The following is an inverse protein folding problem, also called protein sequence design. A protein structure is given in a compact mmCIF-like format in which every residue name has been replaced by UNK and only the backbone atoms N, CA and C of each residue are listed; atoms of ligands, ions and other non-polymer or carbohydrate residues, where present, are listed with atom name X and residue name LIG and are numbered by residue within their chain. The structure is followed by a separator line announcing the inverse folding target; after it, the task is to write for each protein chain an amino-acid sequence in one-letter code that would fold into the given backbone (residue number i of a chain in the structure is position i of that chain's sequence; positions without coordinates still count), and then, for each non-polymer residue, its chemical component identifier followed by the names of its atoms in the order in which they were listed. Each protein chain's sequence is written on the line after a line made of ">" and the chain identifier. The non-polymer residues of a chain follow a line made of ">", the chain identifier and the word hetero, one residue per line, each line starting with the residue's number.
data_IF_780335833544
#
_entry.id   IF_780335833544
#
_cell.length_a   1.000
_cell.length_b   1.000
_cell.length_c   1.000
_cell.angle_alpha   90.00
_cell.angle_beta   90.00
_cell.angle_gamma   90.00
#
_symmetry.space_group_name_H-M   'P 1'
#
loop_
_entity.id
_entity.type
_entity.pdbx_description
1 polymer ?
#
# COMPACT_ATOMS: atom_id res chain seq x y z
N UNK A 1 -7.28 15.06 -27.59
CA UNK A 1 -8.82 14.61 -26.86
C UNK A 1 -8.37 13.57 -25.79
N UNK A 2 -6.59 13.19 -26.17
CA UNK A 2 -6.51 12.26 -25.10
C UNK A 2 -5.97 12.92 -23.48
N UNK A 3 -5.26 13.74 -22.84
CA UNK A 3 -4.74 13.98 -22.20
C UNK A 3 -5.82 13.99 -21.02
N UNK A 4 -6.84 14.58 -20.74
CA UNK A 4 -7.25 14.62 -19.16
C UNK A 4 -7.93 13.30 -18.99
N UNK A 5 -7.98 12.27 -19.79
CA UNK A 5 -8.01 10.70 -19.10
C UNK A 5 -7.13 10.46 -17.82
N UNK A 6 -5.69 10.65 -18.68
CA UNK A 6 -4.22 9.86 -17.62
C UNK A 6 -4.49 11.12 -16.60
N UNK A 7 -4.44 11.73 -16.74
CA UNK A 7 -4.03 12.66 -15.47
C UNK A 7 -5.42 12.38 -14.33
N UNK A 8 -6.83 12.15 -14.72
CA UNK A 8 -7.38 11.71 -13.64
C UNK A 8 -7.35 10.54 -13.24
N UNK A 9 -6.96 9.63 -13.91
CA UNK A 9 -6.11 8.06 -13.63
C UNK A 9 -5.21 8.15 -12.30
N UNK A 10 -4.70 8.92 -12.44
CA UNK A 10 -3.47 9.19 -11.78
C UNK A 10 -3.51 10.00 -10.45
N UNK A 11 -4.77 10.47 -10.30
CA UNK A 11 -5.13 11.22 -9.06
C UNK A 11 -5.87 11.03 -8.20
N UNK A 12 -6.33 9.43 -8.94
CA UNK A 12 -7.34 8.71 -8.18
C UNK A 12 -6.32 7.80 -7.39
N UNK A 13 -4.86 7.56 -8.54
CA UNK A 13 -4.12 6.62 -7.58
C UNK A 13 -3.44 7.11 -6.67
N UNK A 14 -2.74 8.40 -6.65
CA UNK A 14 -2.27 9.32 -5.56
C UNK A 14 -3.30 9.12 -4.30
N UNK A 15 -4.23 9.71 -4.44
CA UNK A 15 -5.23 10.02 -3.35
C UNK A 15 -5.42 8.63 -2.57
N UNK A 16 -5.79 7.39 -3.38
CA UNK A 16 -6.10 6.32 -3.17
C UNK A 16 -4.89 5.78 -2.02
N UNK A 17 -3.48 6.24 -2.29
CA UNK A 17 -2.13 5.43 -1.61
C UNK A 17 -1.91 6.45 -0.40
N UNK A 18 -2.72 7.58 -0.73
CA UNK A 18 -2.23 8.45 0.28
C UNK A 18 -3.89 8.11 1.34
N UNK A 19 -5.04 8.03 1.22
CA UNK A 19 -5.82 7.19 2.44
C UNK A 19 -5.24 6.04 2.43
N UNK A 20 -4.93 5.12 1.56
CA UNK A 20 -4.38 3.64 2.88
C UNK A 20 -2.98 4.03 3.41
N UNK A 21 -2.27 4.98 3.23
CA UNK A 21 -1.36 5.26 4.62
C UNK A 21 -1.91 5.78 5.25
N UNK A 22 -3.12 6.56 5.82
CA UNK A 22 -3.59 7.71 6.66
C UNK A 22 -4.16 6.36 7.51
N UNK A 23 -5.31 5.18 6.85
CA UNK A 23 -5.82 4.62 7.29
C UNK A 23 -5.39 3.34 7.95
N UNK A 24 -4.38 2.64 7.14
CA UNK A 24 -3.66 1.77 7.87
C UNK A 24 -2.65 2.12 8.82
N UNK A 25 -2.18 3.45 9.10
CA UNK A 25 -2.04 3.74 10.15
C UNK A 25 -3.06 4.43 11.53
N UNK A 26 -3.85 4.19 11.46
CA UNK A 26 -5.02 4.90 12.48
C UNK A 26 -5.17 3.83 13.67
N UNK A 27 -5.24 4.90 14.71
CA UNK A 27 -5.26 4.24 15.98
C UNK A 27 -6.93 3.30 16.09
N UNK A 28 -7.85 3.39 14.82
CA UNK A 28 -9.03 2.70 14.56
C UNK A 28 -9.20 1.65 14.15
N UNK A 29 -9.50 0.25 14.77
CA UNK A 29 -9.28 -0.96 14.22
C UNK A 29 -10.49 -1.25 12.92
N UNK A 30 -11.68 -0.32 12.83
CA UNK A 30 -12.17 -0.51 12.03
C UNK A 30 -11.72 0.17 10.41
N UNK A 31 -11.23 1.26 11.23
CA UNK A 31 -10.41 1.88 9.73
C UNK A 31 -8.95 1.32 9.24
N UNK A 32 -8.51 0.47 10.17
CA UNK A 32 -7.73 -0.09 8.96
C UNK A 32 -8.21 -1.77 8.55
N UNK A 33 -8.85 -2.32 9.08
CA UNK A 33 -9.70 -3.57 8.48
C UNK A 33 -10.49 -2.46 7.20
N UNK A 34 -10.78 -1.47 6.58
CA UNK A 34 -11.47 -1.00 5.51
C UNK A 34 -10.49 -0.61 4.35
N UNK A 35 -9.18 -0.29 5.28
CA UNK A 35 -7.69 0.12 4.34
C UNK A 35 -7.12 -1.65 3.99
N UNK A 36 -7.13 -2.63 4.53
CA UNK A 36 -7.06 -3.64 4.59
C UNK A 36 -7.39 -4.36 3.42
N UNK A 37 -8.76 -4.22 3.31
CA UNK A 37 -9.69 -4.68 2.36
C UNK A 37 -9.78 -3.90 0.55
N UNK A 38 -9.61 -2.52 1.23
CA UNK A 38 -9.35 -1.99 -0.33
C UNK A 38 -8.02 -2.14 -0.62
N UNK A 39 -6.71 -2.32 0.22
CA UNK A 39 -5.06 -2.70 -0.44
C UNK A 39 -5.50 -4.01 -1.11
N UNK A 40 -6.30 -4.79 -0.34
CA UNK A 40 -6.19 -6.00 -1.18
C UNK A 40 -6.93 -6.23 -2.31
N UNK A 41 -7.94 -5.38 -2.09
CA UNK A 41 -9.03 -4.94 -3.98
C UNK A 41 -7.88 -4.35 -5.25
N UNK A 42 -6.57 -3.08 -4.45
CA UNK A 42 -5.96 -2.92 -5.17
C UNK A 42 -4.52 -3.44 -5.90
N UNK A 43 -4.19 -4.34 -4.93
CA UNK A 43 -2.88 -4.51 -5.51
C UNK A 43 -2.71 -5.38 -6.59
N UNK A 44 -3.44 -5.83 -7.32
CA UNK A 44 -3.38 -6.36 -8.23
C UNK A 44 -3.77 -5.04 -9.56
N UNK A 45 -4.19 -3.77 -9.31
CA UNK A 45 -3.98 -2.91 -10.13
C UNK A 45 -2.45 -2.35 -10.75
N UNK A 46 -2.98 -2.09 -12.50
CA UNK A 46 -2.12 -1.93 -12.98
C UNK A 46 -1.50 -0.81 -12.68
N UNK A 47 -2.82 0.31 -12.09
CA UNK A 47 -2.11 1.85 -11.97
C UNK A 47 -1.53 1.89 -11.44
N UNK A 48 -2.03 1.31 -9.84
CA UNK A 48 -1.30 1.27 -8.31
C UNK A 48 0.02 1.18 -8.34
N UNK A 49 0.23 -0.01 -9.34
CA UNK A 49 1.70 -0.41 -9.62
C UNK A 49 2.41 0.32 -10.05
N UNK A 50 1.81 0.70 -11.25
CA UNK A 50 2.80 1.68 -11.87
C UNK A 50 3.32 3.00 -11.58
N UNK A 51 2.32 3.89 -10.31
CA UNK A 51 2.34 4.83 -9.57
C UNK A 51 3.88 4.50 -8.64
N UNK A 52 3.32 3.35 -8.25
CA UNK A 52 4.66 2.84 -6.52
C UNK A 52 5.73 2.77 -7.56
N UNK A 53 5.91 1.93 -8.61
CA UNK A 53 7.43 1.95 -9.22
C UNK A 53 7.68 2.89 -10.13
N UNK A 54 7.27 4.14 -10.38
CA UNK A 54 7.48 5.01 -10.48
C UNK A 54 8.33 5.92 -10.00
N UNK A 55 7.71 6.32 -8.62
CA UNK A 55 8.17 7.14 -7.13
C UNK A 55 9.06 6.33 -6.77
N UNK A 56 9.18 5.26 -6.74
CA UNK A 56 9.86 4.11 -6.02
C UNK A 56 11.45 4.41 -6.98
N UNK A 57 11.37 4.38 -8.54
CA UNK A 57 12.23 4.44 -8.81
C UNK A 57 12.90 6.10 -8.56
N UNK A 58 12.03 7.16 -8.75
CA UNK A 58 12.07 8.82 -9.25
C UNK A 58 13.26 8.58 -7.59
N UNK A 59 12.65 7.81 -6.10
CA UNK A 59 13.33 8.01 -4.99
C UNK A 59 14.74 7.37 -5.33
N UNK A 60 15.14 6.47 -5.79
CA UNK A 60 16.40 5.19 -5.66
C UNK A 60 17.47 6.37 -6.76
N UNK A 61 16.63 6.79 -7.75
CA UNK A 61 17.37 7.96 -8.58
C UNK A 61 18.02 9.57 -8.20
N UNK A 62 17.65 9.87 -6.73
CA UNK A 62 17.89 10.77 -5.95
C UNK A 62 17.48 12.28 -6.76
N UNK A 63 15.82 12.07 -7.32
CA UNK A 63 15.12 12.85 -8.17
C UNK A 63 14.56 13.44 -7.21
N UNK A 64 14.37 12.92 -5.95
CA UNK A 64 13.81 13.24 -4.49
C UNK A 64 11.70 13.13 -4.73
N UNK A 65 10.95 13.16 -3.80
CA UNK A 65 9.88 13.03 -3.91
C UNK A 65 8.98 12.45 -2.47
N UNK A 66 7.66 12.13 -2.42
CA UNK A 66 7.18 11.67 -1.01
C UNK A 66 7.28 9.80 -1.34
N UNK A 67 8.39 9.93 -0.15
CA UNK A 67 8.63 8.18 0.47
C UNK A 67 7.07 7.26 0.67
N UNK A 68 5.90 8.16 1.03
CA UNK A 68 5.30 7.83 1.20
C UNK A 68 3.91 6.91 -0.19
N UNK A 69 3.95 7.85 -1.15
CA UNK A 69 3.85 7.39 -2.43
C UNK A 69 4.44 5.95 -3.54
N UNK A 70 5.75 5.91 -2.19
CA UNK A 70 6.72 4.64 -2.87
C UNK A 70 6.33 3.18 -2.33
N UNK A 71 6.58 2.29 -2.73
CA UNK A 71 6.33 0.68 -2.42
C UNK A 71 6.95 0.71 -1.05
N UNK A 72 8.06 1.42 -0.43
CA UNK A 72 8.35 1.04 1.04
C UNK A 72 7.79 1.92 2.36
N UNK A 73 6.95 3.16 1.44
CA UNK A 73 6.40 3.95 2.07
C UNK A 73 4.54 3.11 2.58
N UNK A 74 4.12 2.62 1.62
CA UNK A 74 3.27 1.39 1.82
C UNK A 74 3.64 0.04 2.57
N UNK A 75 4.62 -0.52 2.44
CA UNK A 75 5.20 -1.67 3.21
C UNK A 75 5.02 -0.60 4.59
N UNK A 76 5.91 -0.12 4.98
CA UNK A 76 6.05 0.71 6.02
C UNK A 76 4.40 0.59 7.23
N UNK A 77 3.76 1.25 6.37
CA UNK A 77 1.97 1.95 6.71
C UNK A 77 1.88 0.23 7.08
N UNK A 78 1.36 -0.69 6.24
CA UNK A 78 1.09 -2.07 6.21
C UNK A 78 1.93 -2.77 7.38
N UNK A 79 3.23 -2.30 7.44
CA UNK A 79 3.77 -3.05 8.85
C UNK A 79 3.71 -2.63 10.63
N UNK A 80 3.39 -1.37 9.93
CA UNK A 80 2.68 -0.35 11.38
C UNK A 80 1.26 -1.19 12.04
N UNK A 81 0.71 -1.36 10.79
CA UNK A 81 -0.72 -1.92 10.83
C UNK A 81 -0.67 -3.97 11.73
N UNK A 82 -0.01 -4.19 10.96
CA UNK A 82 0.31 -5.32 11.35
C UNK A 82 0.60 -6.02 13.07
N UNK A 83 1.92 -4.47 13.15
CA UNK A 83 2.29 -4.38 14.45
C UNK A 83 1.53 -3.97 15.90
N UNK A 84 0.11 -3.06 15.24
CA UNK A 84 -1.08 -3.06 15.64
C UNK A 84 -1.79 -3.83 15.98
N UNK A 85 -2.29 -4.73 15.04
CA UNK A 85 -3.04 -6.32 15.05
C UNK A 85 -2.62 -7.24 16.14
N UNK A 86 -1.23 -7.29 16.21
CA UNK A 86 -0.44 -7.91 17.28
C UNK A 86 -0.40 -7.47 18.48
N UNK A 87 -0.06 -6.15 18.63
CA UNK A 87 -0.12 -6.03 20.19
C UNK A 87 -1.58 -5.63 20.97
N UNK A 88 -3.10 -5.51 19.85
CA UNK A 88 -3.94 -5.67 20.36
C UNK A 88 -5.04 -7.31 20.38
N UNK A 89 -4.24 -8.30 19.85
CA UNK A 89 -4.24 -9.48 20.10
C UNK A 89 -3.22 -9.91 21.19
N UNK A 90 -2.37 -9.52 21.52
CA UNK A 90 -1.28 -10.10 23.17
C UNK A 90 -2.00 -9.89 24.09
N UNK A 91 -1.96 -11.19 24.53
CA UNK A 91 -2.76 -11.38 26.08
C UNK A 91 -4.26 -12.31 25.70
N UNK A 92 -4.92 -11.77 24.65
CA UNK A 92 -6.35 -12.07 24.22
C UNK A 92 -6.37 -13.66 23.58
N UNK A 93 -7.83 -14.45 24.16
CA UNK A 93 -8.06 -15.72 23.30
C UNK A 93 -8.00 -15.61 22.00
N UNK A 94 -8.46 -14.54 21.28
CA UNK A 94 -8.04 -14.62 19.97
C UNK A 94 -7.20 -14.42 18.71
N UNK A 95 -6.69 -14.94 18.33
CA UNK A 95 -5.38 -14.86 17.68
C UNK A 95 -5.63 -13.62 16.96
N UNK A 96 -4.04 -12.97 16.61
CA UNK A 96 -3.98 -11.62 15.41
C UNK A 96 -4.85 -12.10 13.80
N UNK A 97 -5.41 -11.41 14.05
CA UNK A 97 -5.82 -11.14 12.15
C UNK A 97 -4.75 -11.73 11.19
N UNK A 98 -4.88 -12.93 10.49
CA UNK A 98 -3.70 -13.72 9.79
C UNK A 98 -3.83 -12.94 8.35
N UNK A 99 -4.71 -12.39 8.04
CA UNK A 99 -5.33 -11.70 7.20
C UNK A 99 -4.24 -10.44 6.51
N UNK A 100 -3.89 -9.55 8.19
CA UNK A 100 -2.76 -8.37 7.59
C UNK A 100 -1.40 -9.10 7.23
N UNK A 101 -1.06 -10.18 8.13
CA UNK A 101 0.56 -10.77 6.91
C UNK A 101 0.09 -11.46 6.24
N UNK A 102 -0.87 -12.23 5.30
CA UNK A 102 -1.01 -12.36 4.15
C UNK A 102 -1.29 -11.42 3.37
N UNK A 103 -1.83 -10.20 3.22
CA UNK A 103 -1.71 -9.16 2.75
C UNK A 103 -0.52 -8.18 2.68
N UNK A 104 0.68 -8.46 3.59
CA UNK A 104 2.23 -8.21 3.79
C UNK A 104 2.79 -8.69 2.53
N UNK A 105 2.67 -10.10 2.66
CA UNK A 105 3.43 -11.06 1.89
C UNK A 105 3.28 -10.49 0.63
N UNK A 106 1.42 -10.82 0.30
CA UNK A 106 1.66 -10.41 -1.14
C UNK A 106 1.94 -9.30 -1.43
N UNK A 107 1.80 -7.70 -1.11
CA UNK A 107 2.30 -6.76 -1.03
C UNK A 107 3.92 -6.47 -1.63
N UNK A 108 4.78 -7.22 -0.86
CA UNK A 108 6.31 -7.65 -1.14
C UNK A 108 6.53 -8.58 -2.16
N UNK A 109 5.81 -9.46 -2.47
CA UNK A 109 5.84 -10.16 -3.33
C UNK A 109 5.49 -9.29 -4.65
N UNK A 110 4.20 -8.03 -4.72
CA UNK A 110 3.99 -7.96 -5.70
C UNK A 110 5.02 -6.85 -6.30
N UNK A 111 5.92 -5.74 -5.26
CA UNK A 111 6.82 -5.27 -5.15
C UNK A 111 7.87 -6.02 -5.84
N UNK A 112 8.15 -7.07 -5.57
CA UNK A 112 9.50 -7.44 -6.23
C UNK A 112 9.13 -8.16 -7.69
N UNK A 113 7.65 -8.86 -7.93
CA UNK A 113 7.64 -9.18 -8.97
C UNK A 113 8.46 -9.14 -10.42
N UNK A 114 9.72 -9.92 -10.62
CA UNK A 114 10.31 -9.12 -12.02
C UNK A 114 9.92 -9.01 -13.40
N UNK A 115 8.58 -10.26 -13.86
CA UNK A 115 7.75 -9.90 -14.29
C UNK A 115 6.90 -8.55 -15.07
N UNK A 116 6.77 -7.90 -13.41
CA UNK A 116 5.62 -6.39 -13.84
C UNK A 116 6.86 -5.09 -13.86
N UNK A 117 8.40 -5.39 -13.39
CA UNK A 117 9.27 -4.33 -13.55
C UNK A 117 9.64 -4.56 -15.66
N UNK A 118 9.51 -5.43 -15.99
CA UNK A 118 10.42 -5.82 -17.27
C UNK A 118 8.92 -5.58 -18.28
N UNK A 119 7.78 -5.19 -17.50
CA UNK A 119 6.43 -4.39 -18.99
C UNK A 119 6.97 -2.55 -18.66
#
# INVERSE_FOLDING_TARGET
>A
RSHRRCVGMRDDAVALVEELNAELRSDKVTRRKAALKQLETHLASADLAKLLDRTTLQLDAGLGGDVKLTWAGLCSSLMQCVSAEIHASAGKKAPANKLVASILRRLVATAEDPKRRAR
#
